data_IF_911447054519
#
_entry.id   IF_911447054519
#
_cell.length_a   1.000
_cell.length_b   1.000
_cell.length_c   1.000
_cell.angle_alpha   90.00
_cell.angle_beta   90.00
_cell.angle_gamma   90.00
#
_symmetry.space_group_name_H-M   'P 1'
#
loop_
_entity.id
_entity.type
_entity.pdbx_description
1 polymer ?
#
# COMPACT_ATOMS: atom_id res chain seq x y z
N UNK A 1 -13.89 -14.93 -17.41
CA UNK A 1 -13.04 -14.26 -16.41
C UNK A 1 -12.78 -13.41 -16.44
N UNK A 2 -12.62 -12.17 -15.31
CA UNK A 2 -12.39 -10.66 -16.10
C UNK A 2 -10.83 -10.85 -15.94
N UNK A 3 -10.08 -9.53 -16.98
CA UNK A 3 -8.63 -9.36 -17.14
C UNK A 3 -7.99 -9.06 -15.58
N UNK A 4 -8.39 -8.54 -14.97
CA UNK A 4 -8.18 -8.37 -13.31
C UNK A 4 -7.83 -9.73 -12.99
N UNK A 5 -8.58 -10.61 -13.10
CA UNK A 5 -8.71 -11.99 -12.23
C UNK A 5 -7.62 -12.88 -12.28
N UNK A 6 -7.88 -13.14 -14.13
CA UNK A 6 -6.68 -13.57 -14.95
C UNK A 6 -5.17 -13.11 -14.64
N UNK A 7 -4.58 -11.86 -14.46
CA UNK A 7 -3.84 -11.41 -14.21
C UNK A 7 -3.03 -11.68 -12.83
N UNK A 8 -4.06 -12.19 -11.68
CA UNK A 8 -3.74 -12.36 -10.64
C UNK A 8 -3.19 -13.73 -10.63
N UNK A 9 -4.09 -14.71 -10.87
CA UNK A 9 -3.89 -16.04 -11.53
C UNK A 9 -3.02 -16.35 -12.04
N UNK A 10 -2.55 -16.13 -13.15
CA UNK A 10 -1.73 -16.89 -14.17
C UNK A 10 -0.41 -15.99 -13.89
N UNK A 11 -0.62 -14.37 -13.90
CA UNK A 11 0.90 -13.44 -13.51
C UNK A 11 1.41 -13.58 -12.12
N UNK A 12 0.52 -12.57 -11.70
CA UNK A 12 1.01 -12.82 -9.68
C UNK A 12 1.23 -13.59 -9.21
N UNK A 13 0.40 -14.18 -8.86
CA UNK A 13 0.57 -15.89 -8.00
C UNK A 13 1.51 -16.23 -8.17
N UNK A 14 1.91 -17.30 -9.47
CA UNK A 14 2.71 -18.10 -9.84
C UNK A 14 4.40 -17.24 -9.47
N UNK A 15 4.11 -16.30 -9.73
CA UNK A 15 6.10 -15.12 -9.23
C UNK A 15 5.61 -15.42 -7.71
N UNK A 16 4.55 -15.30 -6.85
CA UNK A 16 4.62 -14.82 -5.26
C UNK A 16 4.76 -16.44 -5.04
N UNK A 17 4.47 -17.25 -5.38
CA UNK A 17 4.49 -18.76 -5.16
C UNK A 17 5.87 -19.11 -5.47
N UNK A 18 7.00 -18.55 -6.32
CA UNK A 18 7.98 -19.05 -6.34
C UNK A 18 8.82 -19.59 -5.21
N UNK A 19 10.14 -20.61 -5.27
CA UNK A 19 11.22 -20.31 -4.30
C UNK A 19 11.68 -18.99 -3.84
N UNK A 20 12.21 -18.41 -4.79
CA UNK A 20 12.61 -17.09 -5.14
C UNK A 20 11.74 -16.06 -5.97
N UNK A 21 10.84 -15.10 -5.37
CA UNK A 21 9.92 -14.35 -6.11
C UNK A 21 10.71 -12.76 -6.76
N UNK A 22 11.76 -13.05 -6.05
CA UNK A 22 12.31 -11.41 -6.47
C UNK A 22 13.32 -11.57 -7.93
N UNK A 23 13.69 -12.72 -8.33
CA UNK A 23 13.67 -12.96 -10.06
C UNK A 23 13.02 -12.59 -10.45
N UNK A 24 12.04 -12.06 -10.66
CA UNK A 24 10.62 -12.30 -11.24
C UNK A 24 9.60 -11.43 -11.10
N UNK A 25 9.29 -10.45 -10.13
CA UNK A 25 8.56 -9.92 -9.33
C UNK A 25 8.63 -8.34 -9.77
N UNK A 26 9.70 -8.32 -10.41
CA UNK A 26 10.12 -6.40 -10.85
C UNK A 26 10.78 -6.65 -11.91
N UNK A 27 10.64 -5.87 -12.95
CA UNK A 27 10.83 -5.53 -13.97
C UNK A 27 12.80 -5.25 -13.77
N UNK A 28 12.78 -4.12 -13.26
CA UNK A 28 14.35 -3.70 -12.80
C UNK A 28 15.01 -5.08 -11.55
N UNK A 29 16.04 -5.40 -11.65
CA UNK A 29 16.57 -6.37 -10.82
C UNK A 29 16.71 -6.08 -9.77
N UNK A 30 16.80 -4.72 -9.29
CA UNK A 30 17.20 -3.55 -7.91
C UNK A 30 15.86 -3.11 -7.12
N UNK A 31 15.05 -3.46 -7.72
CA UNK A 31 13.80 -3.27 -7.08
C UNK A 31 12.99 -4.47 -6.63
N UNK A 32 12.72 -4.11 -4.84
CA UNK A 32 11.93 -5.50 -4.54
C UNK A 32 10.30 -5.30 -4.35
N UNK A 33 10.09 -4.35 -4.74
CA UNK A 33 8.15 -4.50 -5.25
C UNK A 33 7.90 -4.53 -6.61
N UNK A 34 6.50 -4.37 -6.77
CA UNK A 34 5.78 -4.35 -8.14
C UNK A 34 4.82 -3.62 -8.31
N UNK A 35 4.48 -3.00 -9.00
CA UNK A 35 3.00 -1.89 -9.30
C UNK A 35 2.50 -2.86 -9.70
N UNK A 36 0.92 -3.55 -9.02
CA UNK A 36 -0.17 -4.34 -10.09
C UNK A 36 -1.27 -3.13 -9.94
N UNK A 37 -1.18 -2.59 -11.53
CA UNK A 37 -2.45 -2.08 -11.97
C UNK A 37 -3.53 -2.23 -12.52
N UNK A 38 -4.90 -1.27 -12.08
CA UNK A 38 -5.86 -2.28 -11.85
C UNK A 38 -6.67 -0.61 -12.31
N UNK A 39 -8.05 -1.05 -12.59
CA UNK A 39 -9.00 0.40 -13.24
C UNK A 39 -9.96 0.43 -11.87
N UNK A 40 -10.20 1.75 -11.46
CA UNK A 40 -10.90 2.51 -10.92
C UNK A 40 -11.83 1.46 -10.27
N UNK A 41 -13.24 0.83 -10.90
CA UNK A 41 -14.16 0.31 -11.20
C UNK A 41 -13.99 -1.28 -10.31
N UNK A 42 -12.30 -1.71 -10.38
CA UNK A 42 -12.19 -2.87 -10.15
C UNK A 42 -11.78 -2.99 -8.43
N UNK A 43 -11.53 -1.89 -8.35
CA UNK A 43 -11.12 -1.75 -6.63
C UNK A 43 -11.93 -3.17 -5.82
N UNK A 44 -13.29 -3.15 -5.72
CA UNK A 44 -14.04 -3.73 -4.69
C UNK A 44 -13.88 -5.33 -5.43
N UNK A 45 -13.54 -5.70 -6.43
CA UNK A 45 -12.96 -7.01 -6.83
C UNK A 45 -11.72 -7.68 -6.75
N UNK A 46 -11.02 -6.46 -6.63
CA UNK A 46 -9.31 -6.76 -6.47
C UNK A 46 -9.29 -7.06 -4.60
N UNK A 47 -9.70 -6.50 -4.18
CA UNK A 47 -9.73 -6.44 -2.39
C UNK A 47 -9.95 -7.79 -2.05
N UNK A 48 -11.40 -8.46 -2.78
CA UNK A 48 -11.83 -10.05 -2.87
C UNK A 48 -10.41 -10.68 -2.98
N UNK A 49 -9.81 -10.29 -4.41
CA UNK A 49 -8.72 -11.50 -4.86
C UNK A 49 -7.40 -11.55 -4.14
N UNK A 50 -7.25 -10.76 -3.70
CA UNK A 50 -6.00 -10.00 -2.95
C UNK A 50 -6.54 -11.22 -1.66
N UNK A 51 -7.60 -10.70 -0.97
CA UNK A 51 -8.28 -12.05 0.29
C UNK A 51 -7.94 -13.17 -0.15
N UNK A 52 -8.42 -13.24 -1.45
CA UNK A 52 -8.08 -14.94 -1.31
C UNK A 52 -6.98 -15.06 -2.27
N UNK A 53 -6.29 -14.47 -2.26
CA UNK A 53 -4.82 -14.56 -2.69
C UNK A 53 -3.67 -14.69 -1.60
N UNK A 54 -3.77 -14.05 -0.33
CA UNK A 54 -3.39 -14.33 0.59
C UNK A 54 -3.45 -15.60 1.14
N UNK A 55 -4.94 -15.67 1.38
CA UNK A 55 -4.62 -17.45 2.19
C UNK A 55 -4.17 -18.54 1.10
N UNK A 56 -4.36 -18.42 -0.19
CA UNK A 56 -3.82 -19.51 -0.80
C UNK A 56 -2.19 -19.42 -0.58
N UNK A 57 -1.39 -17.98 -0.52
CA UNK A 57 0.02 -17.72 -0.28
C UNK A 57 0.21 -17.97 1.14
N UNK A 58 -0.48 -17.98 1.84
CA UNK A 58 -0.48 -19.07 3.26
C UNK A 58 -0.29 -19.91 3.61
N UNK A 59 -1.46 -20.96 2.57
CA UNK A 59 -1.84 -22.49 2.62
C UNK A 59 -0.66 -22.81 1.94
N UNK A 60 0.68 -22.56 1.44
CA UNK A 60 1.72 -23.20 0.99
C UNK A 60 3.14 -22.38 1.64
N UNK A 61 2.66 -21.42 2.46
CA UNK A 61 3.90 -21.38 3.69
C UNK A 61 4.80 -19.93 3.59
N UNK A 62 3.74 -19.24 2.92
CA UNK A 62 4.37 -17.85 2.75
C UNK A 62 4.21 -17.26 3.70
N UNK A 63 4.70 -15.62 4.64
CA UNK A 63 4.06 -15.15 5.55
C UNK A 63 3.42 -13.88 4.72
N UNK A 64 2.45 -13.54 4.38
CA UNK A 64 1.74 -12.26 4.15
C UNK A 64 1.20 -11.12 5.02
N UNK A 65 1.53 -10.30 4.89
CA UNK A 65 1.37 -9.10 5.42
C UNK A 65 0.40 -7.71 4.63
N UNK A 66 -0.25 -6.97 5.35
CA UNK A 66 -1.13 -6.17 4.78
C UNK A 66 -0.64 -4.84 5.26
N UNK A 67 -1.02 -3.83 4.51
CA UNK A 67 -0.20 -2.44 4.79
C UNK A 67 -1.15 -1.61 3.93
N UNK A 68 -2.37 -0.91 4.86
CA UNK A 68 -3.25 0.01 4.22
C UNK A 68 -3.04 0.99 4.39
N UNK A 69 -2.59 2.06 3.55
CA UNK A 69 -2.35 3.55 3.09
C UNK A 69 -3.35 4.18 3.81
N UNK A 70 -4.37 4.05 3.02
CA UNK A 70 -5.80 4.68 4.05
C UNK A 70 -5.64 4.54 6.02
N UNK A 71 -5.40 3.59 6.13
CA UNK A 71 -5.09 3.33 7.64
C UNK A 71 -4.53 4.52 8.02
N UNK A 72 -3.21 3.98 7.13
CA UNK A 72 -1.67 5.12 7.61
C UNK A 72 -1.83 6.34 8.15
N UNK A 73 -2.71 6.92 6.47
CA UNK A 73 -3.83 8.57 6.48
C UNK A 73 -4.09 8.71 7.88
N UNK A 74 -5.23 7.74 7.95
CA UNK A 74 -6.34 7.83 9.20
C UNK A 74 -5.37 8.18 10.76
N UNK A 75 -4.21 7.55 10.65
CA UNK A 75 -3.93 7.53 11.84
C UNK A 75 -2.92 8.64 11.59
N UNK A 76 -2.23 9.17 10.87
CA UNK A 76 -1.27 9.90 11.05
C UNK A 76 -2.36 11.43 11.20
N UNK A 77 -3.93 11.46 10.93
CA UNK A 77 -4.59 12.68 10.86
C UNK A 77 -4.80 12.74 11.93
N UNK A 78 -5.09 11.67 12.86
CA UNK A 78 -5.68 11.49 14.48
C UNK A 78 -4.84 11.88 15.08
N UNK A 79 -3.53 11.13 15.10
CA UNK A 79 -2.19 12.31 16.29
C UNK A 79 -1.79 12.85 15.73
N UNK A 80 -2.19 14.15 15.17
CA UNK A 80 -2.13 15.68 15.05
C UNK A 80 -3.34 16.21 15.56
N UNK A 81 -4.88 15.73 15.29
CA UNK A 81 -5.69 16.40 16.46
C UNK A 81 -7.02 15.85 15.64
N UNK A 82 -8.09 15.52 16.47
CA UNK A 82 -9.79 14.92 16.08
C UNK A 82 -9.94 14.90 14.63
N UNK A 83 -10.73 14.47 14.32
CA UNK A 83 -11.00 14.69 12.51
C UNK A 83 -12.17 15.53 12.57
N UNK A 84 -12.89 15.99 13.16
CA UNK A 84 -13.74 17.14 13.53
C UNK A 84 -13.42 18.57 13.35
N UNK A 85 -11.93 18.64 13.97
CA UNK A 85 -11.03 19.75 13.57
C UNK A 85 -10.64 19.73 12.42
N UNK A 86 -10.58 18.57 12.01
CA UNK A 86 -9.96 19.00 10.15
C UNK A 86 -10.84 19.16 9.70
N UNK A 87 -12.22 18.31 9.77
CA UNK A 87 -13.29 18.74 8.95
C UNK A 87 -13.95 20.02 9.16
N UNK A 88 -13.95 20.63 10.49
CA UNK A 88 -14.33 22.07 10.71
C UNK A 88 -12.92 23.18 9.83
N UNK A 89 -11.81 22.57 9.90
CA UNK A 89 -10.35 23.46 9.28
C UNK A 89 -10.77 23.49 7.36
N UNK A 90 -11.11 22.18 7.02
CA UNK A 90 -12.03 22.24 5.74
C UNK A 90 -12.72 23.41 5.38
N UNK A 91 -13.79 23.12 6.03
CA UNK A 91 -14.83 24.12 5.56
C UNK A 91 -14.37 25.80 6.20
N UNK A 92 -13.49 26.13 6.59
CA UNK A 92 -13.16 27.05 7.05
C UNK A 92 -12.04 28.29 6.11
N UNK A 93 -10.92 27.08 5.83
CA UNK A 93 -9.95 27.10 5.25
C UNK A 93 -10.02 26.83 3.50
N UNK A 94 -10.77 25.90 3.14
CA UNK A 94 -10.96 25.29 1.73
C UNK A 94 -10.05 23.59 1.33
N UNK A 95 -10.83 23.09 0.88
CA UNK A 95 -10.04 21.78 0.54
C UNK A 95 -8.60 21.71 0.28
N UNK A 96 -8.10 22.61 -0.79
CA UNK A 96 -6.69 23.43 -1.28
C UNK A 96 -5.55 23.10 -0.01
N UNK A 97 -5.90 24.23 0.36
CA UNK A 97 -5.40 24.14 2.17
C UNK A 97 -5.03 23.23 2.64
N UNK A 98 -6.20 22.41 2.99
CA UNK A 98 -6.04 21.19 3.76
C UNK A 98 -5.09 20.17 3.27
N UNK A 99 -5.37 19.88 1.48
CA UNK A 99 -4.31 19.19 1.21
C UNK A 99 -3.30 19.32 0.70
N UNK A 100 -2.60 20.54 1.01
CA UNK A 100 -1.35 21.06 1.78
C UNK A 100 -0.77 20.42 3.32
N UNK A 101 -1.91 20.99 4.06
CA UNK A 101 -1.37 20.86 5.44
C UNK A 101 -1.26 19.30 5.34
N UNK A 102 -2.50 18.14 5.05
CA UNK A 102 -2.18 16.86 5.13
C UNK A 102 -0.96 16.06 4.66
N UNK A 103 -0.59 16.76 3.37
CA UNK A 103 0.78 16.78 3.12
C UNK A 103 1.59 16.74 4.08
N UNK A 104 2.20 17.48 4.48
CA UNK A 104 3.10 18.03 5.66
C UNK A 104 2.67 17.31 6.81
N UNK A 105 1.90 16.76 7.03
CA UNK A 105 1.40 15.88 8.44
C UNK A 105 2.15 14.57 8.04
N UNK A 106 1.55 13.85 6.71
CA UNK A 106 2.90 12.73 5.75
C UNK A 106 3.80 13.04 5.60
N UNK A 107 4.29 14.36 5.51
CA UNK A 107 5.98 14.35 5.05
C UNK A 107 6.87 14.43 6.00
N UNK A 108 6.41 15.33 7.60
CA UNK A 108 7.26 15.89 8.34
C UNK A 108 6.85 15.65 9.74
N UNK A 109 5.62 15.35 10.49
CA UNK A 109 5.06 15.41 11.95
C UNK A 109 4.68 13.58 11.94
N UNK A 110 4.11 12.97 10.92
CA UNK A 110 4.08 11.90 10.91
C UNK A 110 4.18 11.23 9.51
N UNK A 111 5.61 10.76 9.12
CA UNK A 111 5.66 10.74 7.93
C UNK A 111 5.37 9.12 7.21
N UNK A 112 4.95 9.28 6.45
CA UNK A 112 4.04 7.66 5.95
C UNK A 112 5.46 6.96 5.82
N UNK A 113 6.11 7.17 5.84
CA UNK A 113 7.44 5.71 5.51
C UNK A 113 7.31 4.82 7.13
N UNK A 114 7.56 6.00 8.25
CA UNK A 114 7.70 5.66 9.34
C UNK A 114 6.49 4.98 9.87
N UNK A 115 5.34 5.14 9.16
CA UNK A 115 3.83 4.33 9.93
C UNK A 115 3.95 3.68 8.76
N UNK A 116 4.58 2.74 7.76
CA UNK A 116 4.54 1.65 7.11
C UNK A 116 5.62 0.93 7.04
N UNK A 117 6.63 1.68 7.81
CA UNK A 117 8.17 0.76 8.34
C UNK A 117 7.79 -0.21 9.40
N UNK A 118 6.95 0.55 10.76
CA UNK A 118 6.08 0.28 11.96
C UNK A 118 5.07 -1.00 11.60
N UNK A 119 4.68 -1.51 10.52
CA UNK A 119 4.25 -2.58 10.10
C UNK A 119 4.55 -3.51 8.97
N UNK A 120 6.04 -3.16 8.84
CA UNK A 120 7.03 -4.26 8.23
C UNK A 120 6.91 -5.82 8.78
N UNK A 121 7.27 -6.57 8.36
CA UNK A 121 7.72 -7.54 9.51
C UNK A 121 9.19 -7.75 9.87
N UNK A 122 9.21 -7.76 11.43
CA UNK A 122 10.67 -7.47 12.32
C UNK A 122 11.23 -8.21 11.59
N UNK A 123 11.55 -9.50 10.89
CA UNK A 123 12.59 -10.47 10.89
C UNK A 123 12.48 -10.55 9.27
N UNK A 124 12.33 -9.94 8.22
CA UNK A 124 11.68 -10.24 7.31
C UNK A 124 12.92 -11.08 6.26
N UNK A 125 11.96 -12.25 5.73
CA UNK A 125 12.55 -13.31 5.11
C UNK A 125 12.16 -13.06 3.54
N UNK A 126 13.29 -12.71 2.49
CA UNK A 126 12.43 -11.81 0.99
C UNK A 126 12.31 -13.27 0.49
N UNK A 127 12.49 -14.79 0.36
CA UNK A 127 11.71 -15.63 0.33
C UNK A 127 10.63 -16.15 0.88
N UNK A 128 10.00 -16.26 1.75
CA UNK A 128 8.60 -16.27 2.58
C UNK A 128 7.65 -15.08 2.66
N UNK A 129 8.36 -14.01 2.75
CA UNK A 129 7.59 -12.76 3.21
C UNK A 129 7.13 -11.75 2.15
N UNK A 130 5.79 -11.46 1.93
CA UNK A 130 4.70 -10.92 1.21
C UNK A 130 4.13 -9.85 1.20
N UNK A 131 4.47 -8.58 1.09
CA UNK A 131 3.67 -7.39 1.68
C UNK A 131 3.09 -6.70 0.43
N UNK A 132 1.36 -6.90 1.01
CA UNK A 132 0.88 -6.14 0.05
C UNK A 132 0.32 -4.38 0.47
N UNK A 133 0.70 -3.78 -0.07
CA UNK A 133 0.66 -2.64 0.27
C UNK A 133 -0.41 -2.11 -0.73
N UNK A 134 -1.57 -1.53 -0.21
CA UNK A 134 -2.90 -1.19 -0.60
C UNK A 134 -3.56 0.10 -0.70
N UNK A 135 -4.77 0.21 -1.14
CA UNK A 135 -5.12 1.55 -0.90
C UNK A 135 -4.70 3.10 -1.55
N UNK A 136 -3.68 3.06 -2.20
CA UNK A 136 -2.63 3.97 -2.75
C UNK A 136 -3.53 4.54 -3.16
N UNK A 137 -4.76 5.01 -3.76
CA UNK A 137 -5.65 5.88 -4.62
C UNK A 137 -6.09 6.44 -3.17
N UNK A 138 -6.25 6.70 -2.12
CA UNK A 138 -6.66 7.27 -0.63
C UNK A 138 -5.74 8.22 -0.36
N UNK A 139 -4.59 7.85 -1.31
CA UNK A 139 -4.03 8.96 -0.66
C UNK A 139 -3.84 10.15 -1.80
N UNK A 140 -4.30 10.30 -2.80
CA UNK A 140 -4.34 11.26 -3.61
C UNK A 140 -5.72 12.10 -3.32
N UNK A 141 -5.42 13.89 -3.30
CA UNK A 141 -4.63 14.41 -3.94
C UNK A 141 -3.18 14.30 -2.59
N UNK A 142 -3.23 14.02 -1.99
CA UNK A 142 -2.31 15.14 -0.68
C UNK A 142 -1.03 14.07 -0.29
N UNK A 143 -0.62 12.77 -1.35
CA UNK A 143 0.48 12.38 -1.04
C UNK A 143 0.74 12.17 -2.51
N UNK A 144 1.88 11.91 -2.87
CA UNK A 144 2.26 11.25 -4.26
C UNK A 144 2.89 9.59 -3.53
N UNK A 145 2.06 8.49 -4.10
CA UNK A 145 2.94 7.29 -3.78
C UNK A 145 4.51 6.84 -4.35
N UNK A 146 4.51 7.14 -5.35
CA UNK A 146 6.05 7.65 -5.77
C UNK A 146 6.70 7.27 -4.82
N UNK A 147 6.88 8.27 -3.99
CA UNK A 147 7.51 9.42 -3.21
C UNK A 147 7.60 8.23 -1.77
N UNK A 148 6.95 7.41 -1.63
CA UNK A 148 6.90 6.35 -0.60
C UNK A 148 8.11 5.40 -1.20
N UNK A 149 7.58 5.19 -2.26
CA UNK A 149 8.48 3.99 -2.50
C UNK A 149 9.77 3.93 -3.28
N UNK A 150 10.21 5.43 -3.56
CA UNK A 150 11.43 5.62 -3.37
C UNK A 150 12.40 5.55 -2.26
N UNK A 151 11.46 6.34 -0.96
CA UNK A 151 12.03 6.29 0.55
C UNK A 151 12.35 4.70 1.05
N UNK A 152 11.11 3.82 0.31
CA UNK A 152 11.34 1.90 0.86
C UNK A 152 11.93 1.31 0.58
N UNK A 153 13.00 2.09 -0.80
CA UNK A 153 14.13 1.94 -1.34
C UNK A 153 16.03 2.29 -0.45
N UNK A 154 15.62 2.45 0.23
CA UNK A 154 16.76 3.23 1.02
C UNK A 154 16.96 4.36 0.81
#
# INVERSE_FOLDING_TARGET
MSDLVHRIKTTLEPILDSADPRERISAYHDMPYALFRYEPEEEFELRKQITLLETRLTQKGKRVSRISLAQCLDEAMQSQRPLEDWFAAEREQGTETIVETVHSVLSEYAPLVDLVDARMPDDPDPLRDTVFILRTGALFPVYRTFSLLEQLKG
#
